data_IF_621187167733
#
_entry.id   IF_621187167733
#
_cell.length_a   1.000
_cell.length_b   1.000
_cell.length_c   1.000
_cell.angle_alpha   90.00
_cell.angle_beta   90.00
_cell.angle_gamma   90.00
#
_symmetry.space_group_name_H-M   'P 1'
#
loop_
_entity.id
_entity.type
_entity.pdbx_description
1 polymer ?
#
# COMPACT_ATOMS: atom_id res chain seq x y z
N UNK A 1 -4.36 4.09 -15.44
CA UNK A 1 -3.60 4.83 -15.91
C UNK A 1 -3.48 5.49 -14.19
N UNK A 2 -2.06 4.93 -14.08
CA UNK A 2 -1.74 5.14 -12.11
C UNK A 2 -1.90 6.86 -12.02
N UNK A 3 -2.18 7.66 -11.61
CA UNK A 3 -1.70 8.87 -10.81
C UNK A 3 -0.22 9.42 -10.16
N UNK A 4 0.54 10.04 -10.34
CA UNK A 4 1.89 10.51 -9.84
C UNK A 4 1.29 10.24 -8.54
N UNK A 5 2.59 10.45 -7.16
CA UNK A 5 2.46 10.67 -6.09
C UNK A 5 1.59 11.53 -5.74
N UNK A 6 1.47 13.10 -6.02
CA UNK A 6 0.70 14.37 -5.75
C UNK A 6 -0.64 13.42 -5.98
N UNK A 7 -0.84 13.03 -6.80
CA UNK A 7 -2.19 12.70 -7.50
C UNK A 7 -3.03 10.96 -7.10
N UNK A 8 -1.78 10.39 -6.51
CA UNK A 8 -1.88 9.51 -5.38
C UNK A 8 -2.66 9.85 -4.07
N UNK A 9 -1.70 10.76 -3.35
CA UNK A 9 -2.24 11.32 -1.88
C UNK A 9 -1.33 12.59 -1.60
N UNK A 10 -1.97 13.74 -1.76
CA UNK A 10 -1.73 14.95 -0.97
C UNK A 10 -0.58 15.04 0.39
N UNK A 11 0.02 15.30 0.63
CA UNK A 11 0.55 15.33 1.98
C UNK A 11 0.03 15.98 3.30
N UNK A 12 -1.16 16.62 2.51
CA UNK A 12 -1.83 17.05 3.62
C UNK A 12 -3.46 15.64 4.31
N UNK A 13 -3.30 15.06 3.22
CA UNK A 13 -4.34 13.67 3.43
C UNK A 13 -3.22 12.90 4.40
N UNK A 14 -1.71 12.73 3.96
CA UNK A 14 -0.98 11.46 4.81
C UNK A 14 -0.25 12.18 6.23
N UNK A 15 -0.28 13.14 6.92
CA UNK A 15 -0.72 14.07 7.90
C UNK A 15 -1.34 13.48 8.59
N UNK A 16 -2.97 13.75 7.90
CA UNK A 16 -4.01 13.79 8.60
C UNK A 16 -4.42 11.75 9.07
N UNK A 17 -4.16 11.22 8.05
CA UNK A 17 -3.84 9.77 8.35
C UNK A 17 -2.94 9.16 9.51
N UNK A 18 -1.80 9.75 9.34
CA UNK A 18 -0.68 9.44 10.30
C UNK A 18 -1.04 10.07 11.84
N UNK A 19 -1.65 10.86 11.52
CA UNK A 19 -1.38 11.84 12.93
C UNK A 19 -0.61 12.85 13.31
N UNK A 20 0.39 13.44 12.15
CA UNK A 20 1.72 13.57 12.50
C UNK A 20 2.14 14.84 11.28
N UNK A 21 1.98 16.02 11.46
CA UNK A 21 2.30 17.39 11.02
C UNK A 21 3.82 17.21 10.20
N UNK A 22 4.78 16.25 11.04
CA UNK A 22 6.25 16.72 10.54
C UNK A 22 6.49 15.78 9.58
N UNK A 23 5.43 14.72 8.91
CA UNK A 23 5.89 14.04 7.73
C UNK A 23 6.18 15.08 6.87
N UNK A 24 7.02 14.73 5.73
CA UNK A 24 7.19 15.11 4.51
C UNK A 24 6.91 13.88 3.57
N UNK A 25 7.13 14.54 2.28
CA UNK A 25 6.44 14.27 0.65
C UNK A 25 5.14 14.44 -0.32
N UNK A 26 4.60 13.80 -1.03
CA UNK A 26 5.48 12.69 -1.29
C UNK A 26 6.53 12.77 -2.18
N UNK A 27 7.50 11.90 -2.36
CA UNK A 27 8.37 11.88 -3.21
C UNK A 27 8.35 10.62 -4.14
N UNK A 28 8.85 10.65 -4.92
CA UNK A 28 8.95 9.09 -6.12
C UNK A 28 10.19 8.31 -5.66
N UNK A 29 9.67 7.21 -5.58
CA UNK A 29 10.32 6.60 -5.41
C UNK A 29 11.77 6.54 -6.54
N UNK A 30 13.01 6.29 -6.39
CA UNK A 30 13.65 6.11 -7.94
C UNK A 30 14.07 4.92 -8.54
N UNK A 31 13.83 3.69 -7.38
CA UNK A 31 13.55 2.32 -7.74
C UNK A 31 12.15 1.57 -6.93
N UNK A 32 12.08 0.69 -7.99
CA UNK A 32 10.38 0.42 -7.48
C UNK A 32 10.56 -1.74 -7.93
N UNK A 33 10.72 -1.78 -6.72
CA UNK A 33 10.82 -3.75 -6.68
C UNK A 33 9.61 -4.06 -5.41
N UNK A 34 8.87 -5.47 -5.75
CA UNK A 34 8.45 -6.15 -5.21
C UNK A 34 9.04 -6.27 -3.74
N UNK A 35 8.41 -5.82 -1.84
CA UNK A 35 8.50 -5.59 -1.34
C UNK A 35 9.18 -6.95 -0.61
N UNK A 36 9.98 -7.57 -0.22
CA UNK A 36 10.04 -8.72 -0.19
C UNK A 36 9.45 -9.49 1.27
N UNK A 37 8.43 -8.83 2.04
CA UNK A 37 7.69 -9.22 2.80
C UNK A 37 6.53 -9.91 1.69
N UNK A 38 6.11 -9.33 0.75
CA UNK A 38 5.00 -10.10 0.07
C UNK A 38 5.17 -11.79 0.07
N UNK A 39 4.07 -12.79 0.14
CA UNK A 39 3.99 -14.02 0.21
C UNK A 39 4.06 -13.98 -1.54
N UNK A 40 4.44 -15.59 -2.20
CA UNK A 40 4.78 -15.80 -3.01
C UNK A 40 4.30 -15.11 -4.48
N UNK A 41 2.53 -15.86 -4.08
CA UNK A 41 0.97 -14.98 -5.07
C UNK A 41 0.99 -13.61 -5.17
N UNK A 42 1.59 -12.32 -4.16
CA UNK A 42 1.64 -11.13 -4.34
C UNK A 42 3.15 -10.49 -5.16
N UNK A 43 4.06 -11.52 -4.74
CA UNK A 43 4.79 -11.46 -5.51
C UNK A 43 5.06 -11.66 -6.80
N UNK A 44 4.67 -12.31 -7.28
CA UNK A 44 3.98 -12.62 -8.89
C UNK A 44 3.13 -12.02 -9.31
N UNK A 45 1.83 -11.48 -8.75
CA UNK A 45 1.03 -10.55 -9.23
C UNK A 45 1.94 -9.13 -9.27
N UNK A 46 3.19 -8.62 -8.61
CA UNK A 46 3.53 -8.03 -9.13
C UNK A 46 4.37 -7.38 -9.55
N UNK A 47 5.14 -9.06 -10.13
CA UNK A 47 6.12 -9.22 -11.02
C UNK A 47 5.15 -9.07 -12.56
N UNK A 48 3.64 -9.36 -12.25
CA UNK A 48 3.02 -9.08 -14.00
C UNK A 48 2.24 -7.51 -14.04
N UNK A 49 2.69 -6.82 -12.95
CA UNK A 49 2.37 -5.45 -13.44
C UNK A 49 2.36 -4.97 -14.31
N UNK A 50 1.41 -4.28 -15.42
CA UNK A 50 1.51 -3.28 -16.44
C UNK A 50 1.98 -1.94 -16.08
N UNK A 51 1.61 -1.26 -15.25
CA UNK A 51 2.06 -0.04 -14.50
C UNK A 51 2.65 0.03 -13.05
N UNK A 52 3.32 1.04 -12.55
CA UNK A 52 3.49 0.96 -11.12
C UNK A 52 4.05 2.74 -10.94
N UNK A 53 3.42 3.21 -9.75
CA UNK A 53 4.21 4.38 -9.26
C UNK A 53 4.58 3.67 -7.35
N UNK A 54 5.47 4.32 -7.15
CA UNK A 54 5.99 4.22 -5.44
C UNK A 54 6.26 5.63 -5.40
N UNK A 55 5.57 5.85 -4.01
CA UNK A 55 5.89 7.31 -3.58
C UNK A 55 6.28 6.60 -2.04
N UNK A 56 7.30 7.87 -1.37
CA UNK A 56 7.79 7.45 0.27
C UNK A 56 7.16 8.68 0.70
N UNK A 57 7.00 8.56 2.04
CA UNK A 57 7.29 9.69 2.97
C UNK A 57 7.60 9.02 4.33
N UNK A 58 8.05 10.03 5.09
CA UNK A 58 9.08 10.47 6.04
C UNK A 58 8.98 11.48 6.78
N UNK A 59 9.58 11.06 8.10
CA UNK A 59 9.74 12.75 9.05
C UNK A 59 10.99 12.84 9.18
N UNK A 60 11.60 14.03 8.77
CA UNK A 60 12.96 14.14 8.53
C UNK A 60 14.05 13.90 9.46
N UNK A 61 15.38 13.22 9.78
CA UNK A 61 16.29 13.22 10.69
C UNK A 61 15.33 11.68 11.70
N UNK A 62 14.43 11.18 11.26
CA UNK A 62 14.15 10.28 12.29
C UNK A 62 14.13 8.96 11.36
N UNK A 63 13.94 7.62 11.55
CA UNK A 63 13.66 6.15 10.96
C UNK A 63 12.48 6.24 10.73
N UNK A 64 11.46 7.30 10.71
CA UNK A 64 10.18 7.11 10.76
C UNK A 64 9.57 7.48 9.19
N UNK A 65 9.16 6.44 8.17
CA UNK A 65 8.87 6.41 7.59
C UNK A 65 7.85 5.45 6.70
N UNK A 66 7.18 5.63 5.49
CA UNK A 66 6.61 3.99 5.09
C UNK A 66 6.33 4.68 3.30
N UNK A 67 6.22 3.58 2.32
CA UNK A 67 5.67 3.80 1.31
C UNK A 67 5.23 3.71 0.63
N UNK A 68 3.88 3.96 -0.27
CA UNK A 68 2.91 3.61 -1.07
C UNK A 68 3.51 3.01 -2.47
N UNK A 69 3.12 1.86 -2.74
CA UNK A 69 3.30 1.71 -4.05
C UNK A 69 1.88 1.18 -4.88
N UNK A 70 1.54 1.58 -5.89
CA UNK A 70 0.43 1.50 -6.60
C UNK A 70 0.29 0.40 -7.66
N UNK A 71 0.16 -0.39 -7.98
CA UNK A 71 0.52 -0.85 -9.51
C UNK A 71 -0.87 -1.55 -10.51
N UNK A 72 -1.25 -1.14 -11.72
CA UNK A 72 -2.07 -1.49 -12.27
C UNK A 72 -2.09 -3.01 -12.64
N UNK A 73 -2.71 -4.32 -12.51
CA UNK A 73 -2.90 -5.70 -12.03
C UNK A 73 -3.79 -6.28 -12.69
N UNK A 74 -4.30 -7.52 -13.77
CA UNK A 74 -5.30 -7.59 -14.57
C UNK A 74 -6.15 -8.73 -13.27
N UNK A 75 -7.63 -8.44 -12.99
CA UNK A 75 -8.59 -8.26 -12.30
C UNK A 75 -8.47 -10.09 -12.06
N UNK A 76 -8.63 -10.70 -12.75
CA UNK A 76 -8.70 -12.57 -12.64
C UNK A 76 -7.16 -12.53 -11.58
N UNK A 77 -5.64 -12.21 -11.91
CA UNK A 77 -5.15 -12.32 -10.86
C UNK A 77 -4.98 -11.97 -9.49
N UNK A 78 -5.58 -10.57 -9.61
CA UNK A 78 -6.00 -10.23 -8.51
C UNK A 78 -6.68 -10.54 -7.33
N UNK A 79 -8.01 -10.90 -8.32
CA UNK A 79 -8.99 -12.06 -7.38
C UNK A 79 -8.74 -13.35 -7.20
N UNK A 80 -7.72 -13.97 -7.40
CA UNK A 80 -6.76 -15.15 -7.14
C UNK A 80 -5.64 -15.08 -5.97
N UNK A 81 -5.53 -13.66 -5.52
CA UNK A 81 -4.38 -13.06 -4.11
C UNK A 81 -5.32 -12.56 -3.46
N UNK A 82 -6.52 -12.06 -3.41
CA UNK A 82 -7.33 -11.82 -2.94
C UNK A 82 -8.45 -12.75 -2.16
N UNK A 83 -8.23 -13.71 -2.70
CA UNK A 83 -8.99 -14.72 -2.07
C UNK A 83 -8.48 -15.72 -1.21
N UNK A 84 -6.51 -15.88 -1.90
CA UNK A 84 -5.48 -16.75 -1.19
C UNK A 84 -5.64 -15.81 0.42
N UNK A 85 -5.40 -14.17 0.33
CA UNK A 85 -5.57 -13.55 1.43
C UNK A 85 -6.09 -13.52 2.13
N UNK A 86 -7.75 -14.23 2.23
CA UNK A 86 -8.98 -13.63 3.12
C UNK A 86 -8.73 -15.45 3.59
N UNK A 87 -8.24 -16.41 3.31
CA UNK A 87 -8.06 -17.54 3.68
C UNK A 87 -6.93 -17.71 4.80
N UNK A 88 -5.83 -16.77 4.67
CA UNK A 88 -4.66 -16.81 5.90
C UNK A 88 -5.16 -16.50 7.22
N UNK A 89 -4.02 -17.10 7.62
CA UNK A 89 -4.27 -16.37 9.37
C UNK A 89 -3.81 -15.45 9.42
N UNK A 90 -2.40 -15.50 8.86
CA UNK A 90 -1.83 -14.12 8.61
C UNK A 90 -2.04 -12.56 8.36
N UNK A 91 -2.92 -12.68 7.73
CA UNK A 91 -3.59 -11.38 7.66
C UNK A 91 -4.94 -10.76 8.12
N UNK A 92 -5.23 -9.69 8.96
CA UNK A 92 -6.11 -9.25 9.10
C UNK A 92 -6.95 -8.71 7.63
N UNK A 93 -8.16 -9.03 7.88
CA UNK A 93 -9.18 -9.10 6.53
C UNK A 93 -10.21 -8.01 6.92
N UNK A 94 -10.39 -6.64 5.79
CA UNK A 94 -11.36 -5.77 6.51
C UNK A 94 -11.78 -4.94 4.75
N UNK A 95 -12.84 -4.39 4.90
CA UNK A 95 -13.39 -3.81 3.07
C UNK A 95 -14.22 -2.19 3.63
N UNK A 96 -13.74 -1.67 2.83
CA UNK A 96 -14.15 -0.52 2.39
C UNK A 96 -15.40 -0.18 1.09
N UNK A 97 -16.19 -0.06 1.12
CA UNK A 97 -17.24 -0.30 -0.11
C UNK A 97 -16.39 -1.50 -0.79
N UNK A 98 -16.40 -1.43 -2.08
CA UNK A 98 -15.92 -2.34 -2.72
C UNK A 98 -14.16 -2.93 -2.65
N UNK A 99 -13.71 -1.98 -2.07
CA UNK A 99 -12.11 -2.07 -1.70
C UNK A 99 -11.93 -3.29 -1.06
N UNK A 100 -11.36 -4.41 -1.03
CA UNK A 100 -10.44 -5.32 -0.25
C UNK A 100 -9.17 -4.99 0.36
N UNK A 101 -9.60 -5.13 1.49
CA UNK A 101 -8.20 -4.76 2.16
C UNK A 101 -7.42 -5.71 3.39
N UNK A 102 -5.80 -5.91 3.37
CA UNK A 102 -5.39 -6.69 3.97
C UNK A 102 -4.61 -6.32 4.86
N UNK A 103 -4.38 -6.44 6.38
CA UNK A 103 -3.36 -5.72 6.62
C UNK A 103 -2.21 -6.89 8.02
N UNK A 104 -0.91 -6.99 8.11
CA UNK A 104 -0.19 -7.91 8.38
C UNK A 104 0.93 -7.29 9.27
N UNK A 105 1.36 -7.99 10.72
CA UNK A 105 2.27 -7.36 11.01
C UNK A 105 4.16 -7.48 10.44
N UNK A 106 4.77 -7.20 10.59
CA UNK A 106 6.57 -7.61 9.18
C UNK A 106 7.62 -7.82 11.05
N UNK A 107 6.83 -8.89 11.43
CA UNK A 107 7.82 -9.60 12.40
C UNK A 107 9.67 -9.18 12.37
N UNK A 108 9.81 -9.20 11.56
CA UNK A 108 11.25 -8.56 11.20
C UNK A 108 11.59 -7.47 10.99
N UNK A 109 10.54 -6.68 10.89
CA UNK A 109 10.48 -4.72 10.62
C UNK A 109 10.21 -4.14 11.96
N UNK A 110 11.16 -3.64 12.88
CA UNK A 110 10.68 -2.94 14.36
C UNK A 110 9.31 -2.14 13.75
N UNK A 111 8.69 -2.68 14.01
CA UNK A 111 7.24 -1.87 14.39
C UNK A 111 6.45 -1.82 12.87
N UNK A 112 7.25 -2.52 11.88
CA UNK A 112 6.47 -2.38 10.92
C UNK A 112 5.26 -3.09 10.34
N UNK A 113 4.66 -2.37 9.51
CA UNK A 113 3.31 -2.91 9.04
C UNK A 113 3.25 -2.74 7.83
N UNK A 114 2.29 -3.73 7.07
CA UNK A 114 1.89 -4.23 5.61
C UNK A 114 0.44 -3.26 5.77
N UNK A 115 0.22 -2.87 4.58
CA UNK A 115 -1.38 -3.24 4.32
C UNK A 115 -1.61 -2.84 2.60
N UNK A 116 -2.72 -3.85 2.38
CA UNK A 116 -2.85 -3.95 0.93
C UNK A 116 -4.04 -3.61 1.19
N UNK A 117 -4.60 -2.58 -0.50
CA UNK A 117 -6.22 -2.45 -0.86
C UNK A 117 -6.17 -2.91 -2.11
N UNK A 118 -7.02 -3.21 -3.13
CA UNK A 118 -7.52 -4.14 -4.27
C UNK A 118 -8.38 -3.61 -4.28
N UNK A 119 -9.06 -2.48 -5.39
CA UNK A 119 -10.01 -2.42 -6.26
C UNK A 119 -10.02 -1.47 -7.69
N UNK A 120 -10.71 -2.72 -8.67
CA UNK A 120 -10.99 -2.15 -10.18
C UNK A 120 -9.78 -2.23 -10.72
N UNK A 121 -8.75 -3.24 -10.32
CA UNK A 121 -7.63 -3.92 -11.40
C UNK A 121 -6.59 -2.73 -10.63
N UNK A 122 -6.72 -2.17 -9.66
CA UNK A 122 -5.68 -1.68 -9.22
C UNK A 122 -5.10 -2.28 -7.66
N UNK A 123 -4.17 -2.51 -7.34
CA UNK A 123 -3.94 -3.12 -5.77
C UNK A 123 -2.32 -1.95 -5.32
N UNK A 124 -3.20 -1.21 -4.32
CA UNK A 124 -1.71 -0.71 -3.58
C UNK A 124 -1.32 -1.10 -2.36
N UNK A 125 0.21 -1.21 -2.24
CA UNK A 125 0.84 -1.45 -1.30
C UNK A 125 1.30 -1.03 -0.39
N UNK A 126 1.25 -0.65 1.11
CA UNK A 126 1.59 0.33 1.97
C UNK A 126 2.60 -0.46 3.02
N UNK A 127 3.91 0.15 3.42
CA UNK A 127 4.36 -0.63 4.25
C UNK A 127 5.75 0.07 4.91
N UNK A 128 5.62 0.53 6.44
CA UNK A 128 6.43 1.17 6.98
C UNK A 128 6.53 1.39 8.82
N UNK A 129 7.13 2.21 9.14
CA UNK A 129 7.21 2.07 10.64
C UNK A 129 6.25 3.00 11.10
N UNK A 130 5.52 4.32 10.39
CA UNK A 130 4.60 5.22 10.98
C UNK A 130 3.13 4.55 10.72
N UNK A 131 2.82 3.58 10.05
CA UNK A 131 1.29 3.26 9.83
C UNK A 131 1.05 1.35 10.82
N UNK A 132 0.14 2.02 11.51
CA UNK A 132 -0.56 0.82 11.84
C UNK A 132 -1.45 0.27 11.13
N UNK A 133 -1.80 -1.17 11.31
CA UNK A 133 -2.22 -2.29 10.71
C UNK A 133 -4.02 -1.68 10.02
N UNK A 134 -4.53 -0.33 10.88
CA UNK A 134 -5.62 0.22 10.47
C UNK A 134 -5.32 1.21 9.42
N UNK A 135 -4.21 1.93 9.81
CA UNK A 135 -3.80 3.34 9.23
C UNK A 135 -3.40 2.76 7.57
N UNK A 136 -2.34 2.03 7.71
CA UNK A 136 -1.87 1.32 6.68
C UNK A 136 -3.28 0.42 5.11
N UNK A 137 -3.92 0.41 5.86
CA UNK A 137 -5.15 -0.24 4.79
C UNK A 137 -5.66 0.67 4.71
N UNK A 138 -6.08 1.63 5.49
CA UNK A 138 -6.67 3.23 5.09
C UNK A 138 -5.92 3.95 3.68
N UNK A 139 -4.76 4.27 4.27
CA UNK A 139 -4.21 4.88 3.17
C UNK A 139 -3.45 4.16 1.52
N UNK A 140 -3.36 2.83 2.03
CA UNK A 140 -3.79 1.63 0.64
C UNK A 140 -5.01 2.34 0.14
N UNK A 141 -6.09 2.07 0.39
CA UNK A 141 -7.36 2.41 0.04
C UNK A 141 -7.58 3.34 -0.71
N UNK A 142 -7.06 4.36 0.04
CA UNK A 142 -7.10 5.88 -0.54
C UNK A 142 -6.52 5.93 -1.95
N UNK A 143 -5.04 5.26 -1.88
CA UNK A 143 -4.70 5.17 -3.04
C UNK A 143 -4.98 4.26 -4.00
N UNK A 144 -5.71 3.51 -3.91
CA UNK A 144 -6.70 2.51 -5.04
C UNK A 144 -7.88 3.07 -5.53
N UNK A 145 -8.91 4.45 -4.91
CA UNK A 145 -9.51 4.85 -5.11
C UNK A 145 -9.42 6.33 -5.72
N UNK A 146 -8.34 6.93 -5.69
CA UNK A 146 -7.39 7.78 -6.48
C UNK A 146 -7.22 7.61 -7.96
N UNK A 147 -6.85 5.84 -8.06
CA UNK A 147 -6.66 5.33 -9.36
C UNK A 147 -8.20 5.74 -10.09
N UNK A 148 -9.09 5.50 -9.51
CA UNK A 148 -10.43 5.14 -10.34
C UNK A 148 -11.43 6.38 -10.33
N UNK A 149 -10.84 7.59 -10.22
CA UNK A 149 -11.26 8.77 -10.34
C UNK A 149 -10.97 9.40 -11.90
#
# INVERSE_FOLDING_TARGET
>A
MIPDCSGLMSIEQVRVAVNDDRVQGPDPLDVIEAPNVLGPAAQELFRSATELVGCTYGIPQTDGGFYVIVVAVESPAASEVVAALAVSDEYAHTTRGEVEMFSKDVPEGIGTHLGYAFAGGAWAIVQGTMVGPETSVNVAADAVTAVLE
#
